data_IF_002495326184
#
_entry.id   IF_002495326184
#
_cell.length_a   1.000
_cell.length_b   1.000
_cell.length_c   1.000
_cell.angle_alpha   90.00
_cell.angle_beta   90.00
_cell.angle_gamma   90.00
#
_symmetry.space_group_name_H-M   'P 1'
#
loop_
_entity.id
_entity.type
_entity.pdbx_description
1 polymer ?
#
# COMPACT_ATOMS: atom_id res chain seq x y z
N UNK A 1 -14.26 -5.10 -12.08
CA UNK A 1 -15.16 -6.36 -12.16
C UNK A 1 -14.97 -7.45 -11.80
N UNK A 2 -16.10 -7.83 -10.99
CA UNK A 2 -16.03 -9.51 -9.92
C UNK A 2 -16.32 -10.31 -10.89
N UNK A 3 -15.66 -11.71 -11.33
CA UNK A 3 -16.23 -12.74 -11.81
C UNK A 3 -17.24 -13.36 -11.45
N UNK A 4 -17.42 -13.38 -10.34
CA UNK A 4 -18.37 -14.29 -9.42
C UNK A 4 -19.28 -13.11 -8.33
N UNK A 5 -19.85 -13.76 -8.26
CA UNK A 5 -20.95 -13.09 -7.10
C UNK A 5 -20.26 -13.21 -5.89
N UNK A 6 -19.58 -14.40 -5.86
CA UNK A 6 -19.10 -15.29 -4.59
C UNK A 6 -18.18 -14.42 -4.28
N UNK A 7 -17.35 -13.91 -5.51
CA UNK A 7 -15.58 -13.28 -5.47
C UNK A 7 -16.07 -11.74 -4.62
N UNK A 8 -16.96 -11.14 -5.10
CA UNK A 8 -17.52 -9.99 -4.61
C UNK A 8 -18.17 -9.97 -3.59
N UNK A 9 -18.86 -10.93 -2.87
CA UNK A 9 -18.98 -11.36 -1.65
C UNK A 9 -18.17 -11.16 -0.47
N UNK A 10 -17.36 -11.87 -0.94
CA UNK A 10 -15.66 -12.23 0.12
C UNK A 10 -15.27 -11.28 -0.24
N UNK A 11 -14.99 -10.13 -1.16
CA UNK A 11 -14.38 -8.57 -0.97
C UNK A 11 -15.07 -7.71 -0.01
N UNK A 12 -16.30 -8.26 0.16
CA UNK A 12 -16.98 -7.11 0.75
C UNK A 12 -17.25 -7.55 2.40
N UNK A 13 -17.08 -8.86 2.88
CA UNK A 13 -16.78 -9.51 3.97
C UNK A 13 -15.22 -9.14 4.48
N UNK A 14 -14.42 -9.06 4.04
CA UNK A 14 -12.89 -8.04 4.14
C UNK A 14 -13.15 -6.66 4.54
N UNK A 15 -13.98 -6.25 5.03
CA UNK A 15 -14.21 -4.53 5.41
C UNK A 15 -14.15 -3.64 4.48
N UNK A 16 -13.78 -4.61 2.88
CA UNK A 16 -13.16 -3.21 1.98
C UNK A 16 -14.26 -1.95 1.76
N UNK A 17 -16.03 -2.65 2.28
CA UNK A 17 -16.82 -1.47 2.04
C UNK A 17 -16.66 -0.06 2.87
N UNK A 18 -15.69 -0.10 4.06
CA UNK A 18 -16.40 0.88 5.24
C UNK A 18 -14.53 1.77 4.47
N UNK A 19 -14.03 0.97 4.15
CA UNK A 19 -12.55 1.56 3.92
C UNK A 19 -12.53 2.25 1.94
N UNK A 20 -13.32 1.22 1.26
CA UNK A 20 -13.50 2.00 -0.03
C UNK A 20 -14.69 2.86 -0.21
N UNK A 21 -15.68 2.90 0.61
CA UNK A 21 -16.52 3.97 0.68
C UNK A 21 -15.95 5.58 0.82
N UNK A 22 -15.13 5.29 1.65
CA UNK A 22 -14.09 6.35 2.22
C UNK A 22 -13.24 7.14 0.71
N UNK A 23 -12.68 5.84 0.28
CA UNK A 23 -11.77 6.09 -0.92
C UNK A 23 -12.60 6.19 -2.60
N UNK A 24 -14.18 5.82 -1.77
CA UNK A 24 -15.06 6.23 -3.23
C UNK A 24 -15.62 7.52 -3.19
N UNK A 25 -15.70 7.88 -2.22
CA UNK A 25 -16.17 9.33 -1.71
C UNK A 25 -15.05 10.46 -2.40
N UNK A 26 -14.29 10.50 -2.34
CA UNK A 26 -12.61 11.16 -2.64
C UNK A 26 -12.47 10.99 -4.45
N UNK A 27 -12.79 9.61 -4.78
CA UNK A 27 -12.56 9.10 -5.92
C UNK A 27 -13.76 9.50 -6.78
N UNK A 28 -14.73 10.08 -6.25
CA UNK A 28 -16.06 10.57 -7.27
C UNK A 28 -15.96 12.04 -7.26
N UNK A 29 -15.22 12.67 -5.81
CA UNK A 29 -15.11 14.01 -6.33
C UNK A 29 -13.75 14.46 -7.38
N UNK A 30 -13.07 13.56 -7.01
CA UNK A 30 -11.66 13.70 -8.03
C UNK A 30 -12.46 12.76 -9.59
N UNK A 31 -12.94 12.32 -9.69
CA UNK A 31 -13.39 11.88 -11.02
C UNK A 31 -14.35 13.03 -11.68
N UNK A 32 -15.20 13.32 -10.91
CA UNK A 32 -16.10 15.06 -11.15
C UNK A 32 -15.00 15.89 -11.60
N UNK A 33 -14.17 16.43 -11.07
CA UNK A 33 -13.00 17.37 -11.26
C UNK A 33 -12.18 17.11 -12.62
N UNK A 34 -11.95 15.55 -13.14
CA UNK A 34 -11.61 15.46 -13.91
C UNK A 34 -11.84 15.19 -15.30
N UNK A 35 -13.37 14.75 -15.25
CA UNK A 35 -14.18 14.77 -16.10
C UNK A 35 -14.77 15.70 -17.61
N UNK A 36 -13.95 17.09 -16.52
CA UNK A 36 -14.10 18.16 -17.24
C UNK A 36 -12.75 18.56 -17.71
N UNK A 37 -11.73 17.79 -17.79
CA UNK A 37 -10.98 18.15 -18.59
C UNK A 37 -10.58 16.98 -19.53
N UNK A 38 -10.67 17.43 -20.54
CA UNK A 38 -10.81 16.24 -22.26
C UNK A 38 -9.43 15.42 -21.59
N UNK A 39 -9.76 13.92 -22.20
CA UNK A 39 -8.74 13.09 -22.38
C UNK A 39 -7.85 13.35 -22.77
N UNK A 40 -7.09 13.89 -21.70
CA UNK A 40 -4.99 14.19 -22.31
C UNK A 40 -4.56 13.19 -21.31
N UNK A 41 -4.30 11.89 -22.48
CA UNK A 41 -2.81 11.17 -21.80
C UNK A 41 -3.07 10.55 -20.55
N UNK A 42 -3.16 9.38 -20.13
CA UNK A 42 -2.95 8.46 -19.35
C UNK A 42 -1.36 9.00 -18.97
N UNK A 43 -1.04 10.13 -18.37
CA UNK A 43 0.07 10.38 -17.59
C UNK A 43 0.17 9.54 -16.08
N UNK A 44 1.01 8.66 -15.97
CA UNK A 44 1.26 7.99 -14.92
C UNK A 44 1.15 8.84 -13.50
N UNK A 45 -0.02 9.25 -12.85
CA UNK A 45 0.13 10.37 -11.80
C UNK A 45 0.09 9.59 -10.73
N UNK A 46 1.15 9.56 -9.91
CA UNK A 46 1.35 8.80 -8.49
C UNK A 46 -0.12 9.01 -7.70
N UNK A 47 -0.02 7.65 -6.99
CA UNK A 47 -1.41 7.75 -6.12
C UNK A 47 -1.01 8.16 -4.75
N UNK A 48 -1.11 9.19 -4.09
CA UNK A 48 -0.83 10.15 -2.52
C UNK A 48 -1.88 9.87 -1.49
N UNK A 49 -1.75 9.92 -0.28
CA UNK A 49 -2.69 9.78 0.16
C UNK A 49 -1.55 10.58 1.44
N UNK A 50 -2.31 11.34 2.45
CA UNK A 50 -1.47 11.77 4.02
C UNK A 50 -2.15 11.80 4.75
N UNK A 51 -1.74 12.03 6.23
CA UNK A 51 -2.45 11.89 7.26
C UNK A 51 -1.11 12.53 8.59
N UNK A 52 -2.10 12.98 9.32
CA UNK A 52 -1.40 13.87 10.24
C UNK A 52 -1.77 13.04 11.50
N UNK A 53 -0.68 12.97 12.57
CA UNK A 53 -0.48 11.88 13.55
C UNK A 53 -0.17 12.76 14.88
N UNK A 54 -0.60 12.66 15.73
CA UNK A 54 -0.73 13.34 17.06
C UNK A 54 0.43 12.55 18.08
N UNK A 55 1.56 12.95 17.56
CA UNK A 55 2.65 11.77 17.66
C UNK A 55 4.38 12.37 17.20
N UNK A 56 4.98 12.23 17.91
CA UNK A 56 6.81 12.85 17.66
C UNK A 56 7.31 11.91 15.74
N UNK A 57 7.76 12.52 15.44
CA UNK A 57 8.45 11.82 13.88
C UNK A 57 9.18 10.72 13.90
N UNK A 58 9.86 10.73 15.02
CA UNK A 58 10.84 9.70 15.08
C UNK A 58 10.04 8.52 15.78
N UNK A 59 8.89 8.38 16.05
CA UNK A 59 8.21 7.27 16.82
C UNK A 59 7.39 7.28 15.45
N UNK A 60 6.78 7.82 14.88
CA UNK A 60 5.66 7.52 13.69
C UNK A 60 7.16 6.90 12.84
N UNK A 61 8.30 7.27 12.71
CA UNK A 61 8.85 6.37 11.83
C UNK A 61 9.41 5.23 12.13
N UNK A 62 9.41 5.03 13.33
CA UNK A 62 10.06 3.88 14.05
C UNK A 62 8.87 2.59 14.03
N UNK A 63 7.38 3.11 14.39
CA UNK A 63 6.72 2.07 13.57
C UNK A 63 6.57 1.79 12.26
N UNK A 64 7.33 2.01 11.64
CA UNK A 64 7.07 1.02 10.31
C UNK A 64 8.52 0.51 10.10
N UNK A 65 9.70 0.88 10.94
CA UNK A 65 11.17 -0.13 11.25
C UNK A 65 10.88 -1.12 12.50
N UNK A 66 9.93 -1.66 12.35
CA UNK A 66 10.15 -2.63 14.05
C UNK A 66 8.68 -3.83 13.60
N UNK A 67 9.17 -4.75 13.02
CA UNK A 67 7.87 -5.51 13.82
C UNK A 67 7.04 -5.71 14.26
N UNK A 68 8.12 -5.67 15.55
CA UNK A 68 7.00 -5.27 17.05
C UNK A 68 5.69 -4.18 16.34
N UNK A 69 6.31 -3.54 16.15
CA UNK A 69 5.32 -2.23 16.06
C UNK A 69 4.18 -2.51 14.69
N UNK A 70 4.98 -3.18 13.38
CA UNK A 70 3.72 -2.99 12.43
C UNK A 70 3.11 -4.35 12.31
N UNK A 71 3.48 -5.56 13.62
CA UNK A 71 1.73 -6.50 13.75
C UNK A 71 0.71 -5.98 14.39
N UNK A 72 0.64 -4.50 14.65
CA UNK A 72 -0.15 -4.20 15.54
C UNK A 72 -1.49 -3.29 13.93
N UNK A 73 -0.29 -2.67 12.94
CA UNK A 73 -1.20 -1.97 12.44
C UNK A 73 -1.17 -2.13 10.76
N UNK A 74 -0.09 -3.03 10.65
CA UNK A 74 0.27 -3.32 9.20
C UNK A 74 -0.68 -4.45 8.54
N UNK A 75 -1.77 -3.57 7.63
CA UNK A 75 -2.71 -4.46 6.87
C UNK A 75 -4.38 -3.87 6.71
N UNK A 76 -5.04 -4.26 6.80
CA UNK A 76 -6.40 -3.89 6.33
C UNK A 76 -6.88 -4.56 7.93
N UNK A 77 -7.83 -4.05 8.06
CA UNK A 77 -8.98 -3.86 9.61
C UNK A 77 -9.21 -5.74 9.72
N UNK A 78 -8.84 -6.17 10.43
CA UNK A 78 -9.44 -7.58 10.80
C UNK A 78 -8.26 -8.93 10.24
N UNK A 79 -7.09 -8.29 9.48
CA UNK A 79 -6.41 -8.94 9.08
C UNK A 79 -5.23 -8.82 9.93
N UNK A 80 -4.37 -10.13 10.12
CA UNK A 80 -3.18 -10.31 11.03
C UNK A 80 -2.14 -10.03 9.82
N UNK A 81 -1.16 -9.52 10.74
CA UNK A 81 0.36 -10.08 9.65
C UNK A 81 1.33 -11.12 10.47
N UNK A 82 1.80 -12.03 9.99
CA UNK A 82 1.99 -13.21 10.42
C UNK A 82 3.04 -13.81 9.76
N UNK A 83 3.92 -14.88 10.07
CA UNK A 83 5.36 -14.75 9.36
C UNK A 83 6.35 -13.68 9.21
N UNK A 84 6.34 -12.82 10.14
CA UNK A 84 7.42 -11.38 9.25
C UNK A 84 8.54 -11.83 9.62
N UNK A 85 9.40 -11.41 8.48
CA UNK A 85 10.54 -11.02 8.53
C UNK A 85 11.12 -9.92 8.23
N UNK A 86 11.95 -9.27 8.48
CA UNK A 86 12.60 -7.78 8.22
C UNK A 86 14.11 -7.66 8.44
N UNK A 87 14.56 -7.45 7.49
CA UNK A 87 16.12 -6.93 7.28
C UNK A 87 15.77 -5.20 6.73
N UNK A 88 15.88 -4.13 7.70
CA UNK A 88 15.60 -2.70 7.32
C UNK A 88 16.83 -2.45 7.22
N UNK A 89 17.32 -2.42 5.98
CA UNK A 89 18.38 -1.94 5.59
C UNK A 89 18.58 -1.76 4.24
N UNK A 90 18.76 -0.28 2.95
CA UNK A 90 18.99 -0.58 1.48
C UNK A 90 19.33 -1.88 1.20
N UNK A 91 18.30 -2.38 0.47
CA UNK A 91 18.63 -3.62 -0.67
C UNK A 91 17.86 -4.78 0.39
N UNK A 92 17.41 -4.65 1.72
CA UNK A 92 16.95 -5.29 2.82
C UNK A 92 15.63 -5.67 2.00
N UNK A 93 14.72 -6.31 2.62
CA UNK A 93 13.34 -6.96 2.45
C UNK A 93 12.68 -6.95 3.87
N UNK A 94 11.69 -6.50 3.98
CA UNK A 94 10.06 -7.13 4.94
C UNK A 94 9.64 -8.05 3.92
N UNK A 95 9.45 -9.11 4.26
CA UNK A 95 8.99 -9.92 3.83
C UNK A 95 7.40 -10.46 4.72
N UNK A 96 6.54 -10.87 4.62
CA UNK A 96 4.79 -11.07 5.74
C UNK A 96 4.59 -11.42 4.90
N UNK A 97 3.35 -12.79 5.57
CA UNK A 97 1.92 -12.90 5.20
C UNK A 97 0.99 -11.88 5.88
N UNK A 98 -0.20 -11.57 5.23
CA UNK A 98 -1.19 -11.32 5.72
C UNK A 98 -2.54 -12.55 6.08
N UNK A 99 -2.58 -12.94 7.16
CA UNK A 99 -3.74 -13.52 7.21
C UNK A 99 -5.07 -13.43 7.59
N UNK A 100 -5.97 -13.71 6.48
CA UNK A 100 -7.41 -13.19 6.38
C UNK A 100 -8.59 -14.31 7.77
N UNK A 101 -9.58 -13.81 8.17
CA UNK A 101 -10.21 -14.40 9.20
C UNK A 101 -10.60 -15.89 8.84
N UNK A 102 -10.76 -16.45 7.28
CA UNK A 102 -10.90 -17.61 7.18
C UNK A 102 -9.72 -18.72 7.35
N UNK A 103 -8.85 -17.97 7.75
CA UNK A 103 -7.04 -18.53 7.75
C UNK A 103 -6.04 -18.18 6.33
N UNK A 104 -6.81 -18.14 5.34
CA UNK A 104 -5.94 -17.94 3.87
C UNK A 104 -4.95 -17.06 4.00
N UNK A 105 -3.63 -17.10 3.57
CA UNK A 105 -2.64 -16.18 3.69
C UNK A 105 -2.49 -15.25 2.04
N UNK A 106 -2.09 -14.30 2.29
CA UNK A 106 -1.65 -13.47 1.51
C UNK A 106 -0.92 -12.74 1.85
N UNK A 107 0.34 -13.30 0.44
CA UNK A 107 1.87 -12.87 1.30
C UNK A 107 2.42 -11.24 0.19
N UNK A 108 2.91 -10.77 1.15
CA UNK A 108 3.64 -9.09 0.37
C UNK A 108 5.58 -9.81 0.59
N UNK A 109 6.24 -8.47 0.00
CA UNK A 109 7.63 -8.29 -0.23
C UNK A 109 7.57 -6.93 -0.01
N UNK A 110 8.49 -5.82 0.64
CA UNK A 110 8.92 -4.89 0.35
C UNK A 110 10.25 -4.68 0.16
N UNK A 111 10.96 -4.24 -0.81
CA UNK A 111 12.32 -4.36 -1.21
C UNK A 111 12.56 -2.97 -0.72
N UNK A 112 13.77 -2.42 0.07
CA UNK A 112 14.12 -0.77 0.56
C UNK A 112 14.95 -0.63 -0.29
N UNK A 113 14.67 0.60 -1.24
CA UNK A 113 16.05 1.11 -1.68
C UNK A 113 16.82 2.15 -1.33
N UNK A 114 15.88 3.24 -0.70
CA UNK A 114 16.27 4.19 0.70
C UNK A 114 15.91 4.39 1.56
N UNK A 115 16.72 4.62 2.81
CA UNK A 115 16.63 4.63 4.17
C UNK A 115 17.20 5.98 4.87
N UNK A 116 16.44 7.22 4.95
CA UNK A 116 16.99 8.38 5.76
C UNK A 116 15.95 8.51 6.60
N UNK A 117 16.77 7.78 8.28
CA UNK A 117 15.75 8.20 9.23
C UNK A 117 15.70 10.08 9.87
N UNK A 118 14.86 10.19 10.10
CA UNK A 118 13.41 9.43 10.24
C UNK A 118 12.85 10.49 9.50
N UNK A 119 13.02 10.69 8.20
CA UNK A 119 12.47 11.74 7.29
C UNK A 119 11.53 10.39 6.12
N UNK A 120 12.48 9.68 5.85
CA UNK A 120 12.04 8.89 4.54
C UNK A 120 12.45 7.32 4.56
N UNK A 121 11.34 6.78 3.93
CA UNK A 121 11.44 5.55 3.15
C UNK A 121 11.48 5.30 1.88
N UNK A 122 12.23 4.83 0.74
CA UNK A 122 12.00 4.33 -0.92
C UNK A 122 11.77 2.91 -0.77
N UNK A 123 10.95 2.26 -1.11
CA UNK A 123 10.92 1.15 -1.32
C UNK A 123 10.27 0.40 -2.71
N UNK A 124 10.44 -0.48 -3.16
CA UNK A 124 9.29 -1.63 -4.07
C UNK A 124 8.32 -2.29 -3.01
N UNK A 125 7.13 -2.21 -3.18
CA UNK A 125 6.27 -3.16 -2.54
C UNK A 125 5.57 -3.89 -3.95
N UNK A 126 5.42 -5.27 -3.87
CA UNK A 126 4.79 -6.33 -4.65
C UNK A 126 4.07 -6.99 -3.90
N UNK A 127 3.40 -8.20 -4.24
CA UNK A 127 2.75 -9.50 -3.42
C UNK A 127 3.77 -10.37 -3.98
N UNK A 128 3.73 -11.36 -3.19
CA UNK A 128 4.57 -12.42 -3.03
C UNK A 128 4.06 -13.92 -2.94
N UNK A 129 5.03 -15.07 -2.91
CA UNK A 129 4.80 -16.24 -2.72
C UNK A 129 5.70 -16.52 -1.02
N UNK A 130 5.18 -17.30 -0.89
CA UNK A 130 5.92 -18.30 0.59
C UNK A 130 7.73 -18.07 0.39
N UNK A 131 7.87 -18.05 -0.88
CA UNK A 131 9.72 -17.85 -0.84
C UNK A 131 9.89 -16.51 -1.04
N UNK A 132 9.25 -15.73 -1.08
CA UNK A 132 9.31 -14.24 -1.87
C UNK A 132 10.00 -13.80 -3.19
N UNK A 133 9.21 -14.61 -4.27
CA UNK A 133 9.01 -14.66 -5.22
C UNK A 133 8.04 -13.89 -6.08
N UNK A 134 8.26 -12.73 -6.82
CA UNK A 134 7.13 -11.91 -6.77
C UNK A 134 5.78 -12.54 -7.45
N UNK A 135 4.70 -12.05 -6.76
CA UNK A 135 3.44 -12.81 -7.10
C UNK A 135 2.48 -11.76 -7.72
N UNK A 136 1.34 -12.32 -7.94
CA UNK A 136 0.04 -10.77 -8.03
C UNK A 136 -1.08 -11.16 -7.19
N UNK A 137 -1.84 -10.19 -7.28
CA UNK A 137 -3.23 -9.63 -6.19
C UNK A 137 -4.06 -11.01 -6.45
N UNK A 138 -4.41 -12.22 -5.91
CA UNK A 138 -5.20 -13.21 -6.31
C UNK A 138 -6.76 -12.38 -6.41
N UNK A 139 -7.22 -11.48 -6.20
CA UNK A 139 -8.16 -10.79 -6.91
C UNK A 139 -8.58 -10.05 -7.75
N UNK A 140 -7.15 -9.66 -8.16
CA UNK A 140 -7.10 -8.54 -8.98
C UNK A 140 -5.57 -8.81 -10.03
N UNK A 141 -5.43 -9.69 -10.64
CA UNK A 141 -4.44 -10.19 -11.28
C UNK A 141 -3.78 -9.07 -12.59
N UNK A 142 -4.66 -7.78 -12.73
CA UNK A 142 -3.98 -6.94 -13.62
C UNK A 142 -3.77 -5.45 -12.64
N UNK A 143 -3.64 -5.78 -11.62
CA UNK A 143 -3.19 -4.71 -10.59
C UNK A 143 -1.36 -4.94 -10.83
N UNK A 144 -0.85 -3.74 -10.62
CA UNK A 144 0.67 -3.75 -10.98
C UNK A 144 1.26 -5.14 -9.90
N UNK A 145 2.22 -5.63 -10.71
CA UNK A 145 2.99 -6.05 -10.07
C UNK A 145 4.19 -5.98 -8.75
N UNK A 146 4.65 -4.24 -9.58
CA UNK A 146 5.55 -3.99 -8.54
C UNK A 146 4.87 -2.18 -8.12
N UNK A 147 5.01 -1.66 -7.08
CA UNK A 147 5.07 -0.29 -7.08
C UNK A 147 6.06 0.35 -5.94
N UNK A 148 6.54 1.63 -6.88
CA UNK A 148 7.55 2.17 -6.19
C UNK A 148 6.49 2.78 -5.14
N UNK A 149 7.27 2.78 -3.49
CA UNK A 149 6.35 3.48 -2.93
C UNK A 149 7.35 4.08 -2.06
N UNK A 150 6.93 5.48 -2.12
CA UNK A 150 8.15 6.14 -0.93
C UNK A 150 7.01 6.94 0.31
N UNK A 151 7.47 6.73 1.26
CA UNK A 151 7.08 7.24 2.66
C UNK A 151 7.63 8.30 2.75
N UNK A 152 7.07 9.38 3.24
CA UNK A 152 7.55 10.40 3.89
C UNK A 152 7.16 10.62 5.47
N UNK A 153 7.94 11.52 6.06
CA UNK A 153 7.67 11.53 7.75
C UNK A 153 7.99 13.36 7.95
N UNK A 154 6.81 14.36 8.07
CA UNK A 154 6.69 15.32 8.26
C UNK A 154 6.52 16.10 9.92
N UNK A 155 7.42 16.52 10.13
CA UNK A 155 6.97 17.20 11.40
C UNK A 155 6.81 18.43 11.17
N UNK A 156 5.32 18.91 11.37
CA UNK A 156 4.22 19.93 11.25
C UNK A 156 4.05 20.44 12.02
N UNK A 157 4.22 20.04 13.75
CA UNK A 157 4.06 21.10 14.42
C UNK A 157 4.48 20.07 15.52
N UNK A 158 5.62 20.69 16.49
CA UNK A 158 5.81 19.73 17.88
C UNK A 158 4.62 18.47 18.39
N UNK A 159 5.23 17.59 18.20
CA UNK A 159 4.31 16.22 18.34
C UNK A 159 3.83 16.23 17.80
N UNK A 160 3.45 16.31 16.64
CA UNK A 160 2.78 16.31 15.58
C UNK A 160 3.72 16.09 14.01
N UNK A 161 2.96 14.88 13.17
CA UNK A 161 3.76 14.22 12.36
C UNK A 161 3.11 14.02 10.97
N UNK A 162 3.23 14.55 10.04
CA UNK A 162 2.19 14.64 8.57
C UNK A 162 3.24 13.64 8.25
N UNK A 163 2.19 12.01 7.79
CA UNK A 163 2.53 11.46 7.06
C UNK A 163 2.03 11.11 5.64
N UNK A 164 3.09 11.11 4.62
CA UNK A 164 2.86 10.57 2.80
C UNK A 164 2.94 9.36 2.75
N UNK A 165 2.38 8.79 1.96
CA UNK A 165 2.20 7.53 1.35
C UNK A 165 2.63 7.80 0.15
N UNK A 166 3.42 7.85 -1.17
CA UNK A 166 2.97 7.44 -2.53
C UNK A 166 3.55 6.57 -3.30
N UNK A 167 2.68 6.33 -4.18
CA UNK A 167 2.98 5.30 -5.16
C UNK A 167 2.74 5.53 -6.65
N UNK A 168 3.83 4.99 -7.10
CA UNK A 168 3.95 5.13 -8.53
C UNK A 168 4.24 3.51 -9.17
N UNK A 169 3.97 4.14 -10.68
CA UNK A 169 4.19 2.75 -11.38
C UNK A 169 5.42 2.69 -11.65
N UNK A 170 6.45 1.27 -11.46
CA UNK A 170 7.62 1.17 -12.02
C UNK A 170 7.63 1.36 -14.13
N UNK A 171 8.95 1.40 -13.97
CA UNK A 171 9.21 2.04 -15.53
C UNK A 171 8.60 0.96 -16.67
N UNK A 172 8.82 -0.52 -15.92
CA UNK A 172 8.58 -1.58 -16.43
C UNK A 172 7.05 -1.86 -16.53
N UNK A 173 6.19 -1.50 -16.31
CA UNK A 173 4.86 -1.48 -16.23
C UNK A 173 4.00 -2.11 -17.24
N UNK A 174 3.67 -2.76 -17.33
CA UNK A 174 2.86 -3.29 -19.08
C UNK A 174 1.44 -2.26 -18.74
N UNK A 175 0.90 -2.03 -20.09
CA UNK A 175 -0.16 -1.62 -20.10
C UNK A 175 -1.17 -1.74 -19.81
N UNK A 176 -1.34 -2.95 -19.40
CA UNK A 176 -2.38 -3.49 -18.48
C UNK A 176 -2.14 -2.78 -17.53
N UNK A 177 -1.31 -3.18 -16.36
CA UNK A 177 -1.01 -2.18 -15.25
C UNK A 177 -1.23 -0.83 -15.25
N UNK A 178 -0.60 -0.03 -16.78
CA UNK A 178 -1.20 1.26 -16.79
C UNK A 178 -2.47 1.49 -16.38
N UNK A 179 -3.19 1.08 -17.10
CA UNK A 179 -4.74 1.33 -17.40
C UNK A 179 -5.38 1.28 -16.25
N UNK A 180 -4.96 0.14 -14.98
CA UNK A 180 -5.58 -0.60 -13.99
C UNK A 180 -4.74 0.24 -12.78
N UNK A 181 -3.98 1.11 -12.54
CA UNK A 181 -3.65 2.45 -11.78
C UNK A 181 -3.72 3.34 -11.49
#
# INVERSE_FOLDING_TARGET
>A
YFPTAEARNATVKFGAVEGGEQNLARLDAYAQAEAGKGRSSLENKPFIISRTYDAPRELVFECFTKVKHMKHWWGPRGIKVVKPSLDFRPGGMFHYAMQTPDGSLMWGRQIYREITPPSRIVLVNSFSDEAGDIGRHPGAPDWPAELLTTFTFEEVASGKTKFTVRWELMDNASDVERETF
#
